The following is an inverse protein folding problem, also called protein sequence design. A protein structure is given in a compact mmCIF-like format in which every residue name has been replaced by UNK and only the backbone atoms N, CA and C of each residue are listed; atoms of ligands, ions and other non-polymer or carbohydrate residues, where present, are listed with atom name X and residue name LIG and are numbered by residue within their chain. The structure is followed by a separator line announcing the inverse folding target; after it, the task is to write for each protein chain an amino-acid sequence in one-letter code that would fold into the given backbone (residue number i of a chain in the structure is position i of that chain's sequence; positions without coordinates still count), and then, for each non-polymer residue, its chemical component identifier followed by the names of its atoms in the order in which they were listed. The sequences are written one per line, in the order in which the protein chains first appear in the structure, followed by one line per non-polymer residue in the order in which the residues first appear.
data_IF_253908680355
#
_entry.id   IF_253908680355
#
_cell.length_a   1.000
_cell.length_b   1.000
_cell.length_c   1.000
_cell.angle_alpha   90.00
_cell.angle_beta   90.00
_cell.angle_gamma   90.00
#
_symmetry.space_group_name_H-M   'P 1'
#
loop_
_entity.id
_entity.type
_entity.pdbx_description
1 polymer ?
#
# COMPACT_ATOMS: atom_id res chain seq x y z
N UNK A 1 -58.74 33.56 -31.64
CA UNK A 1 -57.45 33.48 -31.60
C UNK A 1 -56.92 32.36 -30.02
N UNK A 2 -57.29 31.30 -29.74
CA UNK A 2 -57.48 30.00 -30.16
C UNK A 2 -57.43 28.80 -29.11
N UNK A 3 -58.48 28.05 -29.25
CA UNK A 3 -58.39 26.86 -29.07
C UNK A 3 -58.27 25.87 -27.89
N UNK A 4 -58.83 26.09 -26.45
CA UNK A 4 -58.59 24.50 -25.87
C UNK A 4 -59.25 23.42 -26.84
N UNK A 5 -58.52 22.07 -26.39
CA UNK A 5 -59.50 21.38 -25.50
C UNK A 5 -59.03 20.70 -24.55
N UNK A 6 -59.69 19.99 -23.83
CA UNK A 6 -59.60 18.66 -22.85
C UNK A 6 -59.41 17.47 -23.11
N UNK A 7 -59.10 16.88 -21.89
CA UNK A 7 -58.96 15.28 -21.39
C UNK A 7 -57.68 14.41 -22.05
N UNK A 8 -57.37 13.55 -20.83
CA UNK A 8 -58.45 12.38 -20.54
C UNK A 8 -57.28 11.96 -19.42
N UNK A 9 -57.62 11.44 -18.07
CA UNK A 9 -57.55 10.38 -16.93
C UNK A 9 -57.67 9.34 -17.79
N UNK A 10 -56.95 8.02 -17.89
CA UNK A 10 -57.02 6.74 -17.76
C UNK A 10 -56.44 5.88 -16.95
N UNK A 11 -57.48 5.82 -16.24
CA UNK A 11 -56.91 4.44 -14.60
C UNK A 11 -56.76 3.03 -15.59
N UNK A 12 -55.95 2.31 -15.41
CA UNK A 12 -55.61 1.00 -15.55
C UNK A 12 -55.69 0.57 -14.25
N UNK A 13 -56.26 -0.28 -13.51
CA UNK A 13 -55.87 -1.18 -12.36
C UNK A 13 -56.01 -2.65 -12.89
N UNK A 14 -55.72 -3.95 -12.42
CA UNK A 14 -54.28 -4.14 -12.16
C UNK A 14 -54.01 -5.26 -13.22
N UNK A 15 -52.50 -5.78 -13.03
CA UNK A 15 -52.55 -7.17 -13.86
C UNK A 15 -51.14 -7.48 -12.78
N UNK A 16 -51.01 -8.63 -11.99
CA UNK A 16 -50.14 -8.67 -11.02
C UNK A 16 -48.55 -8.64 -11.55
N UNK A 17 -47.28 -8.10 -11.25
CA UNK A 17 -46.57 -8.64 -10.74
C UNK A 17 -45.24 -7.57 -10.05
N UNK A 18 -44.71 -8.06 -8.84
CA UNK A 18 -44.01 -7.17 -7.65
C UNK A 18 -42.91 -6.66 -8.56
N UNK A 19 -42.95 -5.46 -9.15
CA UNK A 19 -42.00 -4.39 -9.28
C UNK A 19 -41.48 -4.12 -8.15
N UNK A 20 -39.55 -4.71 -7.80
CA UNK A 20 -39.29 -4.09 -7.09
C UNK A 20 -38.85 -2.56 -7.52
N UNK A 21 -38.80 -1.48 -7.11
CA UNK A 21 -39.20 -0.24 -7.33
C UNK A 21 -37.44 0.24 -7.44
N UNK A 22 -36.63 0.27 -8.73
CA UNK A 22 -35.88 0.90 -9.07
C UNK A 22 -35.71 1.90 -8.81
N UNK A 23 -34.78 2.49 -7.85
CA UNK A 23 -34.25 4.00 -7.79
C UNK A 23 -33.33 4.97 -8.41
N UNK A 24 -34.11 5.27 -9.11
CA UNK A 24 -33.19 6.35 -10.81
C UNK A 24 -32.83 7.65 -9.77
N UNK A 25 -31.47 7.39 -9.94
CA UNK A 25 -31.10 8.80 -9.22
C UNK A 25 -30.84 9.66 -10.54
N UNK A 26 -31.44 10.58 -11.11
CA UNK A 26 -31.03 11.54 -12.25
C UNK A 26 -30.41 12.70 -11.88
N UNK A 27 -29.41 12.38 -12.09
CA UNK A 27 -28.34 13.72 -12.07
C UNK A 27 -28.39 14.56 -13.45
N UNK A 28 -28.84 15.86 -13.22
CA UNK A 28 -28.86 17.29 -13.79
C UNK A 28 -27.42 17.14 -14.81
N UNK A 29 -27.05 17.37 -15.43
CA UNK A 29 -25.62 17.42 -16.83
C UNK A 29 -25.00 18.53 -16.07
N UNK A 30 -25.63 19.70 -15.36
CA UNK A 30 -25.06 21.15 -14.53
C UNK A 30 -24.35 20.28 -12.82
N UNK A 31 -24.85 19.33 -12.41
CA UNK A 31 -23.72 19.27 -11.36
C UNK A 31 -22.32 18.86 -11.78
N UNK A 32 -21.40 20.07 -11.00
CA UNK A 32 -20.06 19.88 -11.61
C UNK A 32 -19.51 18.98 -10.30
N UNK A 33 -18.40 18.03 -10.82
CA UNK A 33 -18.11 17.54 -9.95
C UNK A 33 -17.36 17.88 -8.25
N UNK A 34 -17.74 17.72 -7.18
CA UNK A 34 -17.29 18.16 -6.11
C UNK A 34 -15.27 18.26 -6.49
N UNK A 35 -15.19 19.19 -6.36
CA UNK A 35 -13.57 19.26 -6.00
C UNK A 35 -12.93 18.74 -4.93
N UNK A 36 -12.44 17.46 -5.50
CA UNK A 36 -11.48 16.89 -4.37
C UNK A 36 -10.16 17.49 -4.10
N UNK A 37 -10.53 18.37 -2.58
CA UNK A 37 -9.67 19.15 -1.87
C UNK A 37 -8.91 17.77 -1.38
N UNK A 38 -7.79 17.24 -2.39
CA UNK A 38 -6.72 16.43 -1.91
C UNK A 38 -6.04 17.70 -1.01
N UNK A 39 -5.68 17.67 0.46
CA UNK A 39 -4.43 18.47 0.96
C UNK A 39 -3.46 17.86 0.33
N UNK A 40 -2.54 18.71 -0.21
CA UNK A 40 -1.21 18.25 -0.71
C UNK A 40 -0.41 18.58 0.13
N UNK A 41 -0.32 17.08 1.37
CA UNK A 41 0.14 16.61 1.85
C UNK A 41 1.33 16.39 0.95
N UNK A 42 2.76 17.56 1.23
CA UNK A 42 4.06 17.81 0.82
C UNK A 42 4.34 15.99 1.27
N UNK A 43 5.37 15.29 0.49
CA UNK A 43 5.79 14.02 0.89
C UNK A 43 6.79 14.58 1.78
N UNK A 44 7.82 15.81 2.28
CA UNK A 44 8.09 15.93 3.59
C UNK A 44 7.43 16.06 4.67
N UNK A 45 6.54 16.49 4.66
CA UNK A 45 5.48 16.49 5.77
C UNK A 45 5.14 14.76 6.09
N UNK A 46 5.09 14.26 5.27
CA UNK A 46 4.75 12.66 5.51
C UNK A 46 5.99 11.78 6.33
N UNK A 47 7.02 11.87 5.68
CA UNK A 47 8.14 11.58 6.05
C UNK A 47 8.27 11.67 7.46
N UNK A 48 9.10 13.32 7.66
CA UNK A 48 8.94 13.61 8.88
C UNK A 48 8.55 13.21 9.84
N UNK A 49 6.52 12.96 9.63
CA UNK A 49 6.00 12.06 10.94
C UNK A 49 6.04 11.00 10.91
N UNK A 50 6.31 10.12 9.92
CA UNK A 50 6.66 8.93 9.80
C UNK A 50 7.82 8.40 10.88
N UNK A 51 8.99 9.19 10.57
CA UNK A 51 10.55 9.20 11.48
C UNK A 51 10.31 9.38 12.92
N UNK A 52 9.51 10.65 13.16
CA UNK A 52 9.03 10.88 14.45
C UNK A 52 8.39 9.54 15.40
N UNK A 53 7.60 9.38 14.21
CA UNK A 53 6.87 7.69 15.02
C UNK A 53 7.96 7.11 15.06
N UNK A 54 8.82 6.40 14.38
CA UNK A 54 10.09 5.40 15.04
C UNK A 54 9.89 4.39 14.49
N UNK A 55 8.61 3.46 14.22
CA UNK A 55 8.85 2.10 14.09
C UNK A 55 8.88 1.56 13.26
N UNK A 56 8.98 0.24 12.96
CA UNK A 56 8.73 -1.00 11.72
C UNK A 56 7.73 -0.59 10.87
N UNK A 57 6.71 -0.62 11.77
CA UNK A 57 5.80 0.22 10.60
C UNK A 57 5.88 1.32 10.12
N UNK A 58 6.03 2.65 10.68
CA UNK A 58 6.25 3.70 10.04
C UNK A 58 7.68 3.63 8.83
N UNK A 59 8.78 2.71 8.99
CA UNK A 59 9.60 2.47 8.10
C UNK A 59 9.03 1.85 6.95
N UNK A 60 7.98 0.62 7.41
CA UNK A 60 7.30 0.34 6.17
C UNK A 60 6.79 1.74 5.61
N UNK A 61 6.11 1.97 5.73
CA UNK A 61 5.23 3.37 4.96
C UNK A 61 6.13 4.00 4.61
N UNK A 62 7.31 4.71 4.65
CA UNK A 62 8.08 5.20 4.00
C UNK A 62 8.66 4.68 2.93
N UNK A 63 8.97 3.27 2.81
CA UNK A 63 9.11 2.86 1.70
C UNK A 63 7.78 2.72 0.43
N UNK A 64 6.48 2.66 1.56
CA UNK A 64 5.44 2.45 0.52
C UNK A 64 5.20 4.25 -0.40
N UNK A 65 5.41 5.07 0.70
CA UNK A 65 5.76 6.30 0.21
C UNK A 65 6.47 6.77 -0.76
N UNK A 66 7.93 6.34 -0.84
CA UNK A 66 8.74 6.51 -1.58
C UNK A 66 8.63 5.67 -3.12
N UNK A 67 8.09 4.69 -2.80
CA UNK A 67 7.64 3.63 -3.92
C UNK A 67 6.81 4.23 -4.54
N UNK A 68 5.59 5.02 -4.29
CA UNK A 68 4.65 5.47 -4.55
C UNK A 68 3.26 4.61 -4.70
N UNK A 69 2.96 4.01 -3.88
CA UNK A 69 2.38 2.94 -3.74
C UNK A 69 1.68 2.84 -2.44
N UNK A 70 0.02 2.51 -2.29
CA UNK A 70 -0.64 2.75 -1.21
C UNK A 70 -0.28 2.27 -0.52
N UNK A 71 -0.18 2.90 1.39
CA UNK A 71 -0.18 2.19 2.27
C UNK A 71 -1.21 1.17 2.92
N UNK A 72 -1.75 0.88 2.07
CA UNK A 72 -2.77 0.07 2.53
C UNK A 72 -2.23 -1.35 4.09
N UNK A 73 -3.33 -1.91 4.87
CA UNK A 73 -2.77 -2.97 5.26
C UNK A 73 -2.38 -4.13 5.23
N UNK A 74 -2.87 -4.27 4.21
CA UNK A 74 -2.09 -5.81 3.12
C UNK A 74 -0.43 -5.18 2.41
N UNK A 75 -0.21 -4.27 2.31
CA UNK A 75 1.29 -3.89 1.90
C UNK A 75 2.28 -3.65 2.78
N UNK A 76 1.43 -2.63 4.25
CA UNK A 76 2.57 -2.72 5.74
C UNK A 76 2.59 -3.85 5.91
N UNK A 77 1.48 -5.17 6.32
CA UNK A 77 1.67 -6.47 6.84
C UNK A 77 2.94 -6.99 6.51
N UNK A 78 2.91 -6.71 4.81
CA UNK A 78 4.16 -8.06 4.17
C UNK A 78 4.98 -7.25 4.36
N UNK A 79 5.54 -6.08 4.59
CA UNK A 79 6.85 -5.53 4.42
C UNK A 79 7.15 -6.06 5.93
N UNK A 80 6.54 -6.01 6.81
CA UNK A 80 6.96 -6.20 8.46
C UNK A 80 7.31 -7.27 8.48
N UNK A 81 6.18 -8.56 7.56
CA UNK A 81 6.22 -10.04 7.62
C UNK A 81 8.03 -10.29 7.15
N UNK A 82 8.01 -9.64 6.08
CA UNK A 82 9.41 -9.27 5.36
C UNK A 82 10.57 -9.13 6.26
N UNK A 83 10.41 -7.88 6.87
CA UNK A 83 11.57 -7.43 7.67
C UNK A 83 11.75 -8.49 8.88
N UNK A 84 10.53 -8.90 9.64
CA UNK A 84 10.89 -10.07 10.37
C UNK A 84 11.53 -11.36 9.76
N UNK A 85 11.77 -12.04 8.30
CA UNK A 85 12.90 -12.78 8.23
C UNK A 85 14.32 -12.50 7.85
N UNK A 86 14.06 -11.18 7.79
CA UNK A 86 15.93 -10.70 7.52
C UNK A 86 16.13 -10.23 8.58
N UNK A 87 15.91 -9.78 9.76
CA UNK A 87 16.70 -9.20 10.71
C UNK A 87 16.19 -9.12 12.17
N UNK A 88 14.61 -10.05 11.93
CA UNK A 88 13.80 -10.49 13.14
C UNK A 88 13.57 -8.66 14.16
N UNK A 89 12.38 -8.91 15.10
CA UNK A 89 12.04 -7.92 15.49
C UNK A 89 12.27 -7.28 16.24
N UNK A 90 12.73 -7.52 17.07
CA UNK A 90 13.66 -6.61 18.53
C UNK A 90 15.10 -5.51 17.73
N UNK A 91 15.47 -6.37 16.35
CA UNK A 91 16.91 -5.72 16.27
C UNK A 91 16.19 -5.04 14.39
N UNK A 92 15.30 -4.86 14.07
CA UNK A 92 14.69 -4.94 12.96
C UNK A 92 15.69 -3.67 11.47
N UNK A 93 16.15 -2.87 13.02
CA UNK A 93 17.17 -1.67 12.20
C UNK A 93 18.36 -1.85 11.88
N UNK A 94 18.71 -2.85 12.39
CA UNK A 94 20.15 -3.32 12.45
C UNK A 94 21.10 -2.48 10.86
N UNK A 95 21.92 -2.28 11.25
CA UNK A 95 23.10 -1.44 10.46
C UNK A 95 21.80 -0.10 9.27
N UNK A 96 20.62 0.09 10.10
CA UNK A 96 19.56 0.77 9.70
C UNK A 96 19.18 0.26 7.88
N UNK A 97 19.28 -1.24 8.22
CA UNK A 97 19.11 -2.09 6.68
C UNK A 97 18.18 -2.79 6.91
N UNK A 98 16.44 -2.59 7.21
CA UNK A 98 15.77 -3.50 7.84
C UNK A 98 14.99 -4.98 6.69
N UNK A 99 15.43 -4.79 5.42
CA UNK A 99 15.32 -5.69 4.45
C UNK A 99 16.74 -6.30 3.97
N UNK A 100 17.87 -6.03 4.43
CA UNK A 100 18.96 -6.56 4.30
C UNK A 100 19.07 -6.04 2.69
N UNK A 101 18.75 -5.02 1.87
CA UNK A 101 19.06 -4.22 0.86
C UNK A 101 20.81 -3.99 0.30
N UNK A 102 21.08 -4.48 -0.45
CA UNK A 102 22.35 -3.93 -1.02
C UNK A 102 22.31 -2.99 -1.97
N UNK A 103 21.48 -2.18 -2.83
CA UNK A 103 21.15 -1.20 -3.77
C UNK A 103 21.42 0.44 -2.68
N UNK A 104 22.59 0.70 -3.60
CA UNK A 104 22.43 1.98 -3.11
C UNK A 104 24.03 2.21 -1.49
N UNK A 105 23.79 0.68 -1.24
CA UNK A 105 25.50 0.50 -0.14
C UNK A 105 25.73 -1.00 -0.48
N UNK A 106 26.94 -0.85 0.22
CA UNK A 106 28.00 -2.41 0.36
C UNK A 106 27.99 -3.13 -1.04
N UNK A 107 27.79 -2.70 -2.37
CA UNK A 107 28.44 -3.54 -2.93
C UNK A 107 27.59 -4.48 -4.03
N UNK A 108 25.82 -4.56 -3.55
CA UNK A 108 25.04 -5.49 -3.57
C UNK A 108 25.10 -6.70 -3.26
N UNK A 109 25.81 -6.83 -2.39
CA UNK A 109 25.90 -8.44 -1.69
C UNK A 109 24.85 -8.74 -0.28
N UNK A 110 24.07 -7.91 0.21
CA UNK A 110 23.41 -7.57 0.88
C UNK A 110 23.49 -7.18 2.47
N UNK A 111 24.99 -7.01 2.24
CA UNK A 111 24.99 -6.49 3.74
C UNK A 111 25.30 -4.88 3.47
N UNK A 112 24.33 -4.37 2.94
CA UNK A 112 24.73 -3.11 2.63
C UNK A 112 24.07 -2.29 4.26
N UNK A 113 24.73 -0.80 4.60
CA UNK A 113 24.39 -0.03 6.03
C UNK A 113 23.88 1.51 5.09
N UNK A 114 23.01 1.70 5.84
CA UNK A 114 22.60 3.43 5.36
C UNK A 114 22.82 4.01 6.32
N UNK A 115 22.98 5.39 6.23
CA UNK A 115 23.00 6.31 7.19
C UNK A 115 21.85 6.53 8.11
N UNK A 116 20.80 6.57 7.43
CA UNK A 116 19.41 6.68 8.35
C UNK A 116 18.28 5.79 7.65
N UNK A 117 17.55 5.15 8.68
CA UNK A 117 16.37 4.54 8.03
C UNK A 117 15.51 4.80 6.87
N UNK A 118 15.71 6.52 6.81
CA UNK A 118 14.99 7.28 5.86
C UNK A 118 15.48 6.90 4.30
N UNK A 119 16.78 6.97 4.38
CA UNK A 119 17.93 6.68 2.69
C UNK A 119 17.62 4.89 2.50
N UNK A 120 17.60 4.27 4.25
CA UNK A 120 17.09 2.95 3.78
C UNK A 120 15.77 2.39 3.03
N UNK A 121 14.54 3.04 3.38
CA UNK A 121 13.56 2.99 2.90
C UNK A 121 13.66 3.12 1.72
N UNK A 122 14.37 5.08 1.37
CA UNK A 122 14.16 5.09 -0.07
C UNK A 122 14.85 4.17 -0.93
N UNK A 123 16.11 3.98 -0.59
CA UNK A 123 16.81 2.94 -1.52
C UNK A 123 15.98 1.62 -1.45
N UNK A 124 15.25 1.10 -0.42
CA UNK A 124 14.82 -0.64 -0.69
C UNK A 124 13.15 -0.01 -1.82
N UNK A 125 12.92 0.94 -1.80
CA UNK A 125 11.98 1.37 -2.58
C UNK A 125 12.52 1.20 -4.24
N UNK A 126 13.66 2.10 -4.03
CA UNK A 126 14.68 2.34 -5.64
C UNK A 126 14.52 1.09 -6.29
N UNK A 127 15.12 -0.24 -5.69
CA UNK A 127 15.44 -1.36 -5.71
C UNK A 127 14.38 -2.29 -6.12
N UNK A 128 13.39 -1.97 -5.44
CA UNK A 128 12.23 -2.93 -5.50
C UNK A 128 11.54 -2.14 -7.14
N UNK A 129 11.38 -1.36 -7.29
CA UNK A 129 11.15 -0.79 -8.67
C UNK A 129 12.32 -0.75 -10.13
N UNK A 130 13.20 -1.27 -9.95
CA UNK A 130 14.67 -1.42 -10.66
C UNK A 130 14.38 -3.07 -10.87
N UNK A 131 14.52 -3.88 -10.00
CA UNK A 131 14.39 -5.33 -10.46
C UNK A 131 13.46 -6.02 -10.05
N UNK A 132 12.05 -5.88 -9.12
CA UNK A 132 11.48 -6.81 -8.59
C UNK A 132 10.16 -6.73 -9.12
N UNK A 133 9.57 -6.61 -10.51
CA UNK A 133 8.07 -5.89 -10.98
C UNK A 133 7.05 -6.81 -10.31
N UNK A 134 7.68 -7.94 -10.21
CA UNK A 134 6.11 -9.05 -9.67
C UNK A 134 5.89 -8.32 -8.60
N UNK A 135 6.88 -8.28 -7.21
CA UNK A 135 6.55 -7.72 -5.52
C UNK A 135 5.92 -6.35 -5.61
N UNK A 136 6.55 -5.35 -6.90
CA UNK A 136 6.02 -4.08 -7.44
C UNK A 136 4.52 -4.00 -7.87
N UNK A 137 3.94 -5.46 -8.37
CA UNK A 137 2.27 -5.50 -9.05
C UNK A 137 1.79 -5.67 -7.62
N UNK A 138 2.01 -6.67 -6.96
CA UNK A 138 1.67 -6.77 -5.75
C UNK A 138 1.38 -5.48 -4.57
N UNK A 139 2.26 -4.61 -4.69
CA UNK A 139 2.39 -3.00 -3.91
C UNK A 139 1.41 -2.32 -4.57
N UNK A 140 1.54 -2.88 -6.15
CA UNK A 140 0.47 -1.22 -6.33
C UNK A 140 -0.87 -1.63 -6.34
N UNK A 141 -1.13 -3.38 -6.60
CA UNK A 141 -2.65 -3.59 -6.00
C UNK A 141 -3.16 -3.48 -4.69
N UNK A 142 -2.10 -3.59 -3.40
CA UNK A 142 -2.19 -3.17 -1.99
C UNK A 142 -3.55 -3.83 -1.58
N UNK A 143 -3.93 -5.53 -2.48
CA UNK A 143 -4.79 -5.99 -1.76
C UNK A 143 -4.42 -7.42 -1.23
N UNK A 144 -3.12 -7.53 -0.93
CA UNK A 144 -3.11 -9.05 -0.48
C UNK A 144 -2.01 -9.32 0.28
N UNK A 145 -1.23 -9.12 1.46
CA UNK A 145 -0.70 -9.88 1.83
C UNK A 145 0.45 -10.78 1.73
N UNK A 146 -0.46 -11.60 1.20
CA UNK A 146 0.01 -13.07 0.98
C UNK A 146 0.56 -13.58 -0.43
N UNK A 147 -0.35 -13.11 -1.42
CA UNK A 147 -0.05 -12.78 -2.79
C UNK A 147 1.30 -12.33 -2.96
N UNK A 148 1.72 -11.02 -2.97
CA UNK A 148 2.84 -10.34 -2.44
C UNK A 148 3.91 -10.52 -1.80
N UNK A 149 3.68 -11.56 -0.82
CA UNK A 149 4.65 -12.35 -0.07
C UNK A 149 5.19 -13.82 -1.02
N UNK A 150 4.28 -14.55 -1.96
CA UNK A 150 4.69 -15.33 -2.65
C UNK A 150 5.66 -15.07 -4.01
N UNK A 151 5.20 -13.81 -4.53
CA UNK A 151 6.38 -12.95 -5.36
C UNK A 151 7.32 -12.61 -4.55
N UNK A 152 7.58 -12.37 -3.57
CA UNK A 152 8.77 -11.97 -2.41
C UNK A 152 9.99 -13.20 -2.48
N UNK A 153 8.80 -14.20 -2.02
CA UNK A 153 9.67 -15.88 -2.47
C UNK A 153 10.22 -16.51 -3.62
N UNK A 154 8.96 -16.17 -4.75
CA UNK A 154 9.44 -16.07 -5.93
C UNK A 154 10.92 -15.51 -6.78
N UNK A 155 11.08 -14.67 -6.23
CA UNK A 155 12.35 -13.70 -6.60
C UNK A 155 13.50 -13.73 -6.11
N UNK A 156 14.30 -13.12 -6.73
CA UNK A 156 16.03 -13.49 -6.79
C UNK A 156 16.29 -12.94 -5.51
N UNK A 157 15.27 -11.80 -4.74
CA UNK A 157 16.15 -11.49 -3.48
C UNK A 157 16.11 -12.35 -2.60
N UNK A 158 15.11 -13.45 -2.19
CA UNK A 158 14.95 -14.42 -1.50
C UNK A 158 16.32 -14.99 -2.19
N UNK A 159 16.62 -15.33 -2.75
CA UNK A 159 17.76 -16.37 -2.92
C UNK A 159 17.46 -17.74 -2.70
N UNK A 160 16.30 -18.21 -2.30
CA UNK A 160 15.21 -19.39 -1.91
C UNK A 160 15.53 -19.37 -0.36
N UNK A 161 15.86 -18.42 0.55
CA UNK A 161 16.45 -18.02 2.34
C UNK A 161 14.35 -18.66 2.64
N UNK A 162 14.13 -18.30 1.65
CA UNK A 162 12.46 -18.38 2.74
C UNK A 162 11.57 -19.76 2.48
N UNK A 163 12.61 -21.36 1.88
CA UNK A 163 11.57 -22.59 1.67
C UNK A 163 10.60 -22.29 0.39
N UNK A 164 10.87 -21.13 -0.42
CA UNK A 164 9.52 -20.93 -1.35
C UNK A 164 8.09 -21.10 -0.35
N UNK A 165 8.50 -20.08 0.88
CA UNK A 165 6.64 -20.03 1.44
C UNK A 165 7.38 -20.60 3.23
N UNK A 166 7.68 -21.87 2.94
CA UNK A 166 7.84 -22.75 4.32
C UNK A 166 8.25 -22.43 5.26
N UNK A 167 9.00 -21.58 5.34
CA UNK A 167 10.21 -20.97 6.21
C UNK A 167 9.31 -19.53 6.71
N UNK A 168 8.41 -18.92 5.85
CA UNK A 168 7.74 -17.65 5.56
C UNK A 168 6.90 -17.72 6.88
N UNK A 169 6.49 -17.31 8.06
CA UNK A 169 5.73 -16.73 9.33
C UNK A 169 4.39 -15.99 8.60
N UNK A 170 3.10 -16.13 8.99
CA UNK A 170 2.10 -15.18 8.62
C UNK A 170 1.72 -14.53 9.91
N UNK A 171 2.18 -14.95 10.85
CA UNK A 171 2.02 -14.53 11.95
C UNK A 171 2.09 -13.13 12.34
N UNK A 172 1.30 -12.11 12.97
CA UNK A 172 1.80 -11.39 13.54
C UNK A 172 2.88 -10.37 13.57
N UNK A 173 3.03 -9.25 13.17
CA UNK A 173 4.86 -8.88 13.70
C UNK A 173 4.53 -7.56 14.53
N UNK A 174 5.35 -7.98 15.87
CA UNK A 174 5.34 -6.64 17.10
C UNK A 174 5.79 -5.74 16.46
N UNK A 175 5.52 -4.43 16.83
CA UNK A 175 5.29 -3.07 16.39
C UNK A 175 6.69 -2.68 17.20
N UNK A 176 7.78 -2.04 16.98
CA UNK A 176 8.76 -1.78 17.92
C UNK A 176 9.63 -0.49 17.22
N UNK A 177 9.84 0.23 18.50
CA UNK A 177 10.55 1.39 17.70
C UNK A 177 11.67 1.31 17.90
N UNK A 178 12.49 2.20 16.43
CA UNK A 178 13.93 1.97 16.61
C UNK A 178 14.78 3.38 17.44
N UNK A 179 15.60 3.30 17.79
CA UNK A 179 16.36 4.13 18.60
C UNK A 179 16.42 5.57 17.65
N UNK A 180 16.13 6.73 18.81
CA UNK A 180 15.76 7.92 17.48
C UNK A 180 17.48 8.33 16.97
N UNK A 181 18.42 7.77 17.17
CA UNK A 181 20.01 7.89 16.49
C UNK A 181 19.90 7.21 15.02
N UNK A 182 19.02 6.09 14.71
CA UNK A 182 18.62 5.36 13.44
C UNK A 182 18.01 6.25 12.62
N UNK A 183 17.46 7.23 12.97
CA UNK A 183 16.71 8.18 11.92
C UNK A 183 17.23 9.59 11.62
#
# INVERSE_FOLDING_TARGET
MSIAPAHKALAVQPSGDTAIPSQVLVVDGDVAAPALTRDAYSATDGVQTLASGGTNADWAKLVLLDGGWPQTTANVTVLLRWMRQENGPPDWWNRNNPLNNGYGSGGGSGFGSYATLEDAAMYCALNLRRGYPAIVAGLVAGTSADATAQAIWASPWAASHYGNGSHWSSAPVEIVQAPASAW
#
